data_IF_485230154321
#
_entry.id   IF_485230154321
#
_cell.length_a   1.000
_cell.length_b   1.000
_cell.length_c   1.000
_cell.angle_alpha   90.00
_cell.angle_beta   90.00
_cell.angle_gamma   90.00
#
_symmetry.space_group_name_H-M   'P 1'
#
loop_
_entity.id
_entity.type
_entity.pdbx_description
1 polymer ?
#
# COMPACT_ATOMS: atom_id res chain seq x y z
N UNK A 1 -13.61 4.16 -21.07
CA UNK A 1 -13.61 3.71 -19.97
C UNK A 1 -12.48 4.64 -19.00
N UNK A 2 -12.64 5.23 -18.06
CA UNK A 2 -11.25 5.36 -17.32
C UNK A 2 -10.31 4.61 -16.93
N UNK A 3 -9.01 4.75 -16.89
CA UNK A 3 -8.26 3.56 -16.51
C UNK A 3 -8.73 3.67 -14.90
N UNK A 4 -8.35 2.68 -14.26
CA UNK A 4 -8.57 2.28 -13.02
C UNK A 4 -7.22 1.26 -12.71
N UNK A 5 -7.08 2.14 -11.30
CA UNK A 5 -5.82 1.04 -11.07
C UNK A 5 -6.27 0.82 -9.03
N UNK A 6 -6.37 -0.80 -8.96
CA UNK A 6 -6.53 -0.83 -7.54
C UNK A 6 -4.89 -0.88 -6.59
N UNK A 7 -4.97 -0.72 -5.84
CA UNK A 7 -3.97 -0.96 -4.36
C UNK A 7 -4.41 -1.47 -3.30
N UNK A 8 -3.73 -2.31 -3.03
CA UNK A 8 -4.25 -3.52 -2.44
C UNK A 8 -3.50 -3.08 -0.85
N UNK A 9 -4.44 -3.39 0.56
CA UNK A 9 -3.95 -3.37 1.99
C UNK A 9 -4.61 -4.53 2.53
N UNK A 10 -3.84 -5.68 3.14
CA UNK A 10 -4.16 -6.92 3.98
C UNK A 10 -3.93 -6.85 5.16
N UNK A 11 -4.58 -6.44 6.10
CA UNK A 11 -4.32 -7.11 7.33
C UNK A 11 -4.49 -8.21 7.68
N UNK A 12 -3.22 -8.90 7.90
CA UNK A 12 -3.53 -9.98 8.91
C UNK A 12 -3.94 -10.88 10.05
N UNK A 13 -3.80 -9.27 11.06
CA UNK A 13 -4.32 -10.05 12.28
C UNK A 13 -6.15 -10.22 12.54
N UNK A 14 -6.62 -9.24 11.80
CA UNK A 14 -7.87 -9.16 11.42
C UNK A 14 -8.67 -9.74 10.93
N UNK A 15 -7.90 -10.21 9.41
CA UNK A 15 -8.19 -10.78 7.93
C UNK A 15 -9.44 -9.97 7.47
N UNK A 16 -8.61 -8.38 7.52
CA UNK A 16 -9.09 -7.46 6.49
C UNK A 16 -8.52 -6.85 5.61
N UNK A 17 -9.31 -6.73 4.54
CA UNK A 17 -8.98 -5.87 3.28
C UNK A 17 -9.22 -4.44 3.27
N UNK A 18 -8.26 -3.36 2.41
CA UNK A 18 -9.00 -2.09 2.19
C UNK A 18 -7.75 -1.95 0.98
N UNK A 19 -8.69 -1.82 -0.16
CA UNK A 19 -8.26 -1.31 -1.47
C UNK A 19 -8.71 -0.08 -1.86
N UNK A 20 -7.51 0.83 -2.25
CA UNK A 20 -7.81 2.26 -2.90
C UNK A 20 -8.26 1.80 -4.69
N UNK A 21 -8.71 2.33 -5.10
CA UNK A 21 -9.17 2.42 -6.70
C UNK A 21 -8.81 3.88 -7.42
N UNK A 22 -7.37 3.38 -7.75
CA UNK A 22 -6.83 5.03 -8.31
C UNK A 22 -7.59 5.37 -9.98
N UNK A 23 -7.47 6.13 -10.43
CA UNK A 23 -8.33 6.80 -11.66
C UNK A 23 -6.89 7.20 -12.97
N UNK A 24 -5.52 6.83 -12.24
CA UNK A 24 -5.14 6.71 -13.17
C UNK A 24 -3.30 6.47 -13.07
N UNK A 25 -2.55 6.06 -12.98
CA UNK A 25 -1.02 5.80 -12.56
C UNK A 25 -0.89 5.12 -11.42
N UNK A 26 0.18 3.72 -11.34
CA UNK A 26 0.01 3.13 -10.47
C UNK A 26 1.48 3.50 -10.11
N UNK A 27 1.69 4.74 -9.20
CA UNK A 27 3.03 5.34 -8.97
C UNK A 27 3.06 5.16 -7.45
N UNK A 28 5.01 5.23 -6.59
CA UNK A 28 4.55 5.43 -5.46
C UNK A 28 3.46 6.36 -4.76
N UNK A 29 3.71 7.22 -5.34
CA UNK A 29 2.87 8.58 -4.23
C UNK A 29 1.32 7.75 -4.04
N UNK A 30 0.61 7.05 -5.42
CA UNK A 30 -0.58 6.30 -5.07
C UNK A 30 -0.57 5.00 -4.13
N UNK A 31 0.71 4.83 -4.00
CA UNK A 31 0.99 3.42 -3.20
C UNK A 31 0.56 3.87 -1.77
N UNK A 32 1.57 5.05 -1.29
CA UNK A 32 1.65 5.47 -0.40
C UNK A 32 0.74 6.22 0.28
N UNK A 33 -0.09 6.92 -0.47
CA UNK A 33 -1.63 7.62 -0.67
C UNK A 33 -2.63 6.82 0.06
N UNK A 34 -2.58 5.47 -0.45
CA UNK A 34 -3.27 4.10 0.00
C UNK A 34 -3.75 3.89 1.24
N UNK A 35 -2.07 3.79 1.88
CA UNK A 35 -1.39 3.08 3.11
C UNK A 35 -1.95 4.52 4.09
N UNK A 36 -1.59 5.79 3.57
CA UNK A 36 -2.16 6.73 4.61
C UNK A 36 -3.54 6.47 4.49
N UNK A 37 -4.66 6.73 3.23
CA UNK A 37 -5.88 7.27 4.00
C UNK A 37 -6.32 4.98 4.78
N UNK A 38 -5.88 4.18 4.16
CA UNK A 38 -6.18 3.04 5.49
C UNK A 38 -5.65 3.33 7.03
N UNK A 39 -4.56 4.06 7.16
CA UNK A 39 -4.24 4.56 8.13
C UNK A 39 -5.52 5.15 9.00
N UNK A 40 -5.67 6.65 8.32
CA UNK A 40 -6.69 7.51 9.10
C UNK A 40 -7.82 6.36 8.59
N UNK A 41 -8.58 6.00 7.84
CA UNK A 41 -9.81 5.43 7.86
C UNK A 41 -10.12 4.65 9.33
N UNK A 42 -9.20 3.57 8.93
CA UNK A 42 -9.15 2.20 9.61
C UNK A 42 -8.30 1.95 10.58
N UNK A 43 -6.76 2.25 10.39
CA UNK A 43 -5.63 1.75 11.02
C UNK A 43 -5.55 2.40 12.47
N UNK A 44 -6.14 3.93 12.54
CA UNK A 44 -5.68 4.85 13.65
C UNK A 44 -7.04 4.11 14.68
N UNK A 45 -8.43 4.01 14.26
CA UNK A 45 -9.42 3.19 14.90
C UNK A 45 -9.42 1.54 15.90
N UNK A 46 -8.52 0.94 14.69
CA UNK A 46 -8.22 0.09 15.45
C UNK A 46 -7.23 -0.59 16.25
N UNK A 47 -5.95 0.56 15.76
CA UNK A 47 -4.62 0.40 16.64
C UNK A 47 -4.66 2.38 16.93
N UNK A 48 -5.00 2.45 18.10
CA UNK A 48 -4.68 3.90 18.83
C UNK A 48 -3.45 3.83 19.08
N UNK A 49 -3.17 2.94 19.97
CA UNK A 49 -1.79 2.96 20.11
C UNK A 49 -0.33 2.69 19.31
N UNK A 50 -0.66 2.86 18.01
CA UNK A 50 0.50 2.31 17.06
C UNK A 50 1.04 3.61 16.72
N UNK A 51 2.58 2.95 17.27
CA UNK A 51 3.68 3.90 17.38
C UNK A 51 4.78 3.21 15.99
N UNK A 52 4.48 2.16 15.52
CA UNK A 52 5.11 1.44 14.49
C UNK A 52 4.35 0.70 13.75
N UNK A 53 4.39 1.41 11.97
CA UNK A 53 3.54 0.29 11.01
C UNK A 53 4.49 -1.08 10.04
N UNK A 54 4.72 -2.04 10.58
CA UNK A 54 5.06 -3.30 9.86
C UNK A 54 4.47 -3.05 8.14
N UNK A 55 5.10 -3.24 7.05
CA UNK A 55 5.38 -3.40 5.93
C UNK A 55 5.33 -4.82 4.98
N UNK A 56 5.04 -5.31 4.63
CA UNK A 56 5.42 -6.14 4.04
C UNK A 56 5.34 -6.43 2.27
N UNK A 57 6.06 -6.35 1.76
CA UNK A 57 5.46 -5.98 0.18
C UNK A 57 6.49 -6.64 -0.93
N UNK A 58 5.72 -6.56 -2.22
CA UNK A 58 6.67 -7.25 -3.22
C UNK A 58 7.69 -6.53 -3.53
N UNK A 59 8.44 -6.81 -4.65
CA UNK A 59 9.81 -6.13 -5.48
C UNK A 59 9.49 -5.56 -5.94
N UNK A 60 8.36 -5.54 -6.53
CA UNK A 60 7.75 -4.96 -7.89
C UNK A 60 7.17 -3.42 -7.98
N UNK A 61 7.01 -3.08 -9.06
CA UNK A 61 6.26 -1.77 -9.24
C UNK A 61 6.34 -0.64 -8.58
N UNK A 62 5.12 -0.29 -7.91
CA UNK A 62 4.92 1.35 -6.93
C UNK A 62 5.94 1.10 -6.00
N UNK A 63 5.78 -0.10 -5.15
CA UNK A 63 6.37 -0.34 -4.06
C UNK A 63 7.72 -0.73 -3.67
N UNK A 64 8.38 -1.27 -4.88
CA UNK A 64 9.20 -1.80 -5.15
C UNK A 64 11.15 -1.47 -4.69
N UNK A 65 11.48 -1.99 -4.04
CA UNK A 65 12.88 -1.84 -3.18
C UNK A 65 13.81 -0.51 -3.62
N UNK A 66 13.78 -0.35 -5.17
CA UNK A 66 14.99 0.39 -5.91
C UNK A 66 14.14 2.04 -6.11
N UNK A 67 12.65 2.21 -5.97
CA UNK A 67 11.70 3.20 -5.84
C UNK A 67 12.11 4.19 -5.08
N UNK A 68 12.56 4.89 -5.67
CA UNK A 68 13.27 6.02 -4.62
C UNK A 68 11.80 7.42 -4.48
N UNK A 69 11.21 7.07 -5.11
CA UNK A 69 9.90 7.89 -4.68
C UNK A 69 9.21 7.15 -3.81
N UNK A 70 9.05 5.95 -3.23
CA UNK A 70 8.71 4.82 -2.52
C UNK A 70 9.22 5.34 -1.51
N UNK A 71 10.38 5.70 -0.86
CA UNK A 71 11.45 6.11 -0.05
C UNK A 71 10.95 7.31 0.51
N UNK A 72 11.03 7.95 -0.38
CA UNK A 72 10.43 9.15 -0.36
C UNK A 72 8.77 9.93 0.43
N UNK A 73 7.99 8.68 -0.43
CA UNK A 73 6.57 9.10 0.10
C UNK A 73 6.68 8.39 1.55
N UNK A 74 7.41 7.28 1.71
CA UNK A 74 6.90 7.28 3.28
C UNK A 74 7.48 7.20 4.33
N UNK A 75 8.55 8.27 3.77
CA UNK A 75 9.15 9.73 4.93
C UNK A 75 8.23 10.73 4.76
N UNK A 76 7.59 10.98 3.95
CA UNK A 76 6.50 12.57 4.40
C UNK A 76 5.60 11.88 5.13
N UNK A 77 4.92 10.32 4.94
CA UNK A 77 4.17 9.62 5.79
C UNK A 77 4.28 9.10 7.10
N UNK A 78 5.78 8.72 7.61
CA UNK A 78 5.92 8.90 8.61
C UNK A 78 6.03 9.91 9.60
N UNK A 79 6.79 10.71 9.14
CA UNK A 79 6.37 12.56 9.32
C UNK A 79 5.14 13.04 10.18
N UNK A 80 3.95 12.71 8.88
CA UNK A 80 2.72 13.08 9.02
C UNK A 80 2.04 12.21 9.64
N UNK A 81 2.41 11.00 10.39
CA UNK A 81 1.40 9.87 11.31
C UNK A 81 2.47 10.30 13.28
N UNK A 82 3.88 10.81 12.90
CA UNK A 82 4.93 10.12 13.66
C UNK A 82 5.10 8.87 14.47
N UNK A 83 4.99 7.86 13.50
CA UNK A 83 5.71 6.58 13.44
C UNK A 83 6.56 6.07 12.77
N UNK A 84 7.01 5.21 12.84
CA UNK A 84 7.70 4.46 12.44
C UNK A 84 7.46 3.42 11.55
N UNK A 85 7.96 3.05 10.08
CA UNK A 85 7.52 2.58 8.99
C UNK A 85 8.66 1.36 8.55
N UNK A 86 8.12 0.19 9.48
CA UNK A 86 9.30 -0.68 8.91
C UNK A 86 8.98 -1.71 7.26
N UNK A 87 10.03 -1.58 6.38
CA UNK A 87 8.97 -2.07 5.02
C UNK A 87 10.04 -3.83 4.86
N UNK A 88 9.64 -4.58 4.81
CA UNK A 88 10.38 -5.59 4.47
C UNK A 88 9.69 -6.35 3.42
N UNK A 89 10.72 -6.56 2.11
CA UNK A 89 10.34 -6.90 0.77
C UNK A 89 10.48 -8.32 0.68
N UNK A 90 9.46 -8.84 -0.04
CA UNK A 90 9.54 -10.16 -0.60
C UNK A 90 10.77 -10.58 -1.55
N UNK A 91 11.37 -11.75 -1.65
CA UNK A 91 12.54 -11.65 -2.51
C UNK A 91 11.77 -11.64 -4.05
N UNK A 92 12.68 -11.39 -5.25
CA UNK A 92 11.58 -11.46 -6.24
C UNK A 92 11.54 -12.75 -6.66
N UNK A 93 10.41 -13.33 -7.66
CA UNK A 93 9.93 -14.40 -8.03
C UNK A 93 8.96 -15.37 -6.46
N UNK A 94 9.07 -14.46 -5.88
CA UNK A 94 8.29 -14.98 -4.67
C UNK A 94 6.81 -14.35 -4.01
N UNK A 95 5.71 -13.88 -5.45
CA UNK A 95 4.46 -13.36 -5.28
C UNK A 95 3.72 -14.12 -4.62
N UNK A 96 3.67 -15.79 -4.99
CA UNK A 96 2.91 -17.33 -4.14
C UNK A 96 3.28 -17.23 -2.55
N UNK A 97 4.34 -16.37 -2.38
CA UNK A 97 4.11 -16.34 -0.46
C UNK A 97 3.62 -14.67 -0.23
N UNK A 98 3.19 -13.85 -1.11
CA UNK A 98 2.15 -12.72 -0.67
C UNK A 98 0.95 -13.61 -0.31
N UNK A 99 0.40 -13.21 1.43
CA UNK A 99 -0.66 -13.88 1.56
C UNK A 99 -2.16 -12.87 0.94
N UNK A 100 -1.85 -11.56 0.92
CA UNK A 100 -2.50 -10.49 0.31
C UNK A 100 -3.08 -10.88 -1.50
N UNK A 101 -2.13 -11.58 -2.23
CA UNK A 101 -2.41 -12.68 -3.27
C UNK A 101 -3.44 -13.12 -3.51
N UNK A 102 -3.20 -14.37 -2.70
CA UNK A 102 -3.86 -15.40 -1.72
C UNK A 102 -5.23 -15.37 -1.01
N UNK A 103 -5.40 -14.80 -0.38
CA UNK A 103 -6.34 -14.38 0.45
C UNK A 103 -6.97 -12.96 0.59
N UNK A 104 -6.59 -11.98 -0.56
CA UNK A 104 -7.62 -10.98 -0.85
C UNK A 104 -7.92 -10.86 -2.31
N UNK A 105 -6.76 -10.84 -3.12
CA UNK A 105 -7.09 -10.35 -4.80
C UNK A 105 -7.46 -11.98 -5.58
N UNK A 106 -7.44 -12.98 -4.95
CA UNK A 106 -8.05 -14.09 -5.18
C UNK A 106 -9.50 -14.32 -5.01
N UNK A 107 -9.82 -13.80 -4.07
CA UNK A 107 -11.79 -13.60 -3.96
C UNK A 107 -12.13 -12.19 -4.37
N UNK A 108 -11.45 -11.36 -4.60
CA UNK A 108 -11.73 -10.39 -5.25
C UNK A 108 -11.97 -10.65 -6.63
N UNK A 109 -11.18 -11.05 -7.68
CA UNK A 109 -10.98 -11.77 -8.60
C UNK A 109 -12.68 -13.25 -8.96
N UNK A 110 -12.35 -13.44 -8.16
CA UNK A 110 -13.53 -14.46 -8.70
C UNK A 110 -15.03 -14.02 -8.31
N UNK A 111 -14.85 -13.03 -7.57
CA UNK A 111 -16.27 -12.18 -7.29
C UNK A 111 -16.59 -11.30 -8.21
N UNK A 112 -15.75 -11.04 -9.01
CA UNK A 112 -15.89 -10.44 -10.02
C UNK A 112 -15.96 -10.69 -11.52
N UNK A 113 -16.10 -12.20 -11.61
CA UNK A 113 -16.10 -12.98 -12.72
C UNK A 113 -17.13 -12.96 -13.35
N UNK A 114 -17.21 -12.49 -14.86
CA UNK A 114 -18.36 -12.87 -15.47
C UNK A 114 -19.51 -11.67 -15.08
N UNK A 115 -18.88 -10.46 -14.27
CA UNK A 115 -19.56 -8.91 -14.04
C UNK A 115 -18.80 -8.06 -14.91
N UNK A 116 -19.97 -7.07 -15.91
CA UNK A 116 -19.19 -5.98 -16.28
C UNK A 116 -18.84 -5.27 -15.65
N UNK A 117 -17.84 -4.95 -16.02
CA UNK A 117 -17.01 -3.38 -15.11
C UNK A 117 -17.74 -1.88 -16.01
N UNK A 118 -18.71 -1.46 -15.66
CA UNK A 118 -19.28 -0.35 -16.57
C UNK A 118 -18.71 1.04 -16.28
N UNK A 119 -18.55 0.63 -14.48
CA UNK A 119 -18.71 2.42 -14.59
C UNK A 119 -17.11 2.12 -12.83
N UNK A 120 -16.70 2.95 -12.58
CA UNK A 120 -15.73 2.87 -11.14
C UNK A 120 -16.48 2.74 -10.13
N UNK A 121 -17.67 3.24 -9.72
CA UNK A 121 -18.86 2.72 -8.82
C UNK A 121 -18.47 1.48 -8.47
N UNK A 122 -19.49 0.72 -9.77
CA UNK A 122 -19.20 -0.78 -9.82
C UNK A 122 -18.01 -1.78 -9.09
N UNK A 123 -16.61 -1.08 -9.66
CA UNK A 123 -15.30 -1.72 -9.17
C UNK A 123 -15.18 -1.46 -8.04
N UNK A 124 -15.81 -0.66 -7.51
CA UNK A 124 -15.37 -0.06 -5.79
C UNK A 124 -16.59 -0.60 -5.14
N UNK A 125 -18.43 -1.34 -5.50
CA UNK A 125 -19.07 -2.06 -4.74
C UNK A 125 -18.31 -3.37 -4.92
N UNK A 126 -18.45 -3.46 -6.42
CA UNK A 126 -17.65 -5.25 -6.73
C UNK A 126 -16.68 -5.47 -5.66
N UNK A 127 -15.71 -4.08 -5.15
CA UNK A 127 -14.41 -4.76 -4.40
C UNK A 127 -15.18 -5.37 -2.66
N UNK A 128 -15.65 -3.83 -2.45
CA UNK A 128 -16.24 -3.85 -1.20
C UNK A 128 -17.45 -5.07 -0.77
N UNK A 129 -18.39 -5.34 -1.68
CA UNK A 129 -18.63 -6.21 -1.15
C UNK A 129 -18.39 -7.61 -1.79
N UNK A 130 -16.92 -8.18 -1.34
CA UNK A 130 -16.31 -9.47 -1.80
C UNK A 130 -16.19 -9.90 0.26
N UNK A 131 -16.96 -10.87 0.43
CA UNK A 131 -16.72 -11.64 1.81
C UNK A 131 -16.42 -12.76 1.43
N UNK A 132 -15.72 -13.48 2.96
CA UNK A 132 -15.66 -15.16 2.09
C UNK A 132 -16.43 -15.50 3.90
N UNK A 133 -16.47 -16.80 3.91
CA UNK A 133 -17.22 -17.90 4.88
C UNK A 133 -15.94 -17.60 6.24
N UNK A 134 -14.90 -17.63 5.96
CA UNK A 134 -13.45 -17.15 6.60
C UNK A 134 -13.64 -15.99 7.44
N UNK A 135 -14.39 -15.03 7.39
CA UNK A 135 -14.40 -13.62 7.80
C UNK A 135 -13.47 -12.34 6.75
N UNK A 136 -13.50 -13.16 5.90
CA UNK A 136 -12.58 -11.86 5.34
C UNK A 136 -13.54 -10.77 4.60
N UNK A 137 -13.21 -9.49 4.87
CA UNK A 137 -14.12 -8.13 4.88
C UNK A 137 -13.13 -7.53 4.20
N UNK A 138 -13.24 -6.73 2.91
CA UNK A 138 -13.01 -5.60 2.37
C UNK A 138 -13.67 -4.15 2.03
N UNK A 139 -12.77 -3.36 2.44
CA UNK A 139 -13.48 -1.54 2.12
C UNK A 139 -12.77 -1.54 0.99
N UNK A 140 -13.12 -0.90 -0.09
CA UNK A 140 -12.72 -0.36 -0.98
C UNK A 140 -12.98 1.40 -1.37
N UNK A 141 -12.05 2.02 -1.54
CA UNK A 141 -12.72 3.27 -1.61
C UNK A 141 -11.94 4.44 -2.69
N UNK A 142 -12.43 5.25 -3.48
CA UNK A 142 -12.22 5.68 -4.91
C UNK A 142 -11.23 6.73 -4.61
N UNK A 143 -10.33 6.61 -5.16
CA UNK A 143 -9.12 7.89 -4.84
C UNK A 143 -9.13 8.72 -6.81
N UNK A 144 -9.48 9.54 -6.26
CA UNK A 144 -9.54 11.29 -7.30
C UNK A 144 -8.23 11.57 -7.59
N UNK A 145 -7.26 11.25 -6.76
CA UNK A 145 -6.10 12.16 -6.85
C UNK A 145 -5.60 12.03 -8.39
N UNK A 146 -4.53 12.65 -8.77
CA UNK A 146 -3.79 12.65 -9.95
C UNK A 146 -2.42 12.64 -9.58
N UNK A 147 -2.06 11.46 -9.89
CA UNK A 147 -0.35 11.16 -9.93
C UNK A 147 0.25 10.84 -11.28
N UNK A 148 1.17 11.87 -11.30
CA UNK A 148 2.16 11.91 -12.62
C UNK A 148 3.40 11.08 -12.54
N UNK A 149 3.75 10.39 -13.67
CA UNK A 149 4.75 9.22 -13.88
C UNK A 149 5.74 10.01 -14.29
N UNK A 150 7.28 8.95 -13.82
CA UNK A 150 8.70 9.59 -13.72
C UNK A 150 8.97 10.32 -13.17
N UNK A 151 8.54 11.13 -11.99
CA UNK A 151 9.42 11.90 -10.88
C UNK A 151 10.25 10.99 -10.57
N UNK A 152 11.24 11.92 -10.96
CA UNK A 152 12.75 11.67 -10.25
C UNK A 152 13.56 12.16 -8.76
N UNK A 153 13.93 11.33 -8.33
CA UNK A 153 14.19 11.48 -6.64
C UNK A 153 15.83 11.87 -6.77
N UNK A 154 16.44 12.90 -6.64
CA UNK A 154 17.78 13.41 -6.55
C UNK A 154 18.40 12.24 -5.19
N UNK A 155 20.17 12.59 -5.58
CA UNK A 155 20.99 11.89 -4.25
C UNK A 155 20.31 12.66 -2.86
N UNK A 156 20.56 13.83 -3.28
CA UNK A 156 20.06 15.31 -2.34
C UNK A 156 18.69 14.54 -1.72
N UNK A 157 18.26 14.35 -2.29
CA UNK A 157 16.44 14.22 -1.76
C UNK A 157 16.47 12.63 -0.78
N UNK A 158 17.19 12.12 -1.42
CA UNK A 158 17.23 10.50 -0.41
C UNK A 158 18.18 10.33 0.78
N UNK A 159 19.22 11.36 0.62
CA UNK A 159 20.11 11.59 2.05
C UNK A 159 19.38 11.90 2.90
N UNK A 160 18.33 12.97 2.50
CA UNK A 160 17.29 13.24 3.52
C UNK A 160 16.58 12.43 4.16
N UNK A 161 16.34 11.02 3.87
CA UNK A 161 15.31 9.95 4.53
C UNK A 161 16.28 9.78 5.48
N UNK A 162 15.59 10.07 6.91
CA UNK A 162 15.65 8.74 7.96
C UNK A 162 15.43 7.26 7.81
N UNK A 163 16.52 6.78 6.71
CA UNK A 163 16.19 5.40 6.69
C UNK A 163 17.61 4.77 7.36
N UNK A 164 16.67 3.48 8.17
CA UNK A 164 17.74 2.76 9.14
C UNK A 164 17.71 1.18 7.61
N UNK A 165 18.99 0.95 7.29
CA UNK A 165 19.25 -0.41 6.71
C UNK A 165 19.23 -1.32 7.55
N UNK A 166 17.83 -2.67 7.33
CA UNK A 166 18.65 -3.99 8.21
C UNK A 166 19.74 -4.78 7.91
N UNK A 167 20.29 -4.98 9.25
CA UNK A 167 21.63 -5.90 9.03
C UNK A 167 21.59 -7.18 8.03
N UNK A 168 20.29 -7.47 7.75
CA UNK A 168 19.88 -8.53 6.69
C UNK A 168 18.94 -8.58 5.59
N UNK A 169 19.70 -8.05 4.54
CA UNK A 169 19.28 -7.56 2.86
C UNK A 169 19.12 -6.09 3.70
N UNK A 170 19.68 -5.22 3.70
CA UNK A 170 18.86 -3.97 3.85
C UNK A 170 18.70 -2.83 3.08
N UNK A 171 19.16 -3.29 1.63
CA UNK A 171 18.56 -3.17 0.62
C UNK A 171 17.04 -3.48 0.65
N UNK A 172 16.28 -4.67 0.61
CA UNK A 172 14.95 -4.98 1.02
C UNK A 172 13.87 -4.88 2.47
N UNK A 173 14.96 -4.29 3.59
CA UNK A 173 14.55 -4.80 5.14
C UNK A 173 14.92 -3.27 5.47
N UNK A 174 14.68 -2.33 5.58
CA UNK A 174 14.32 -0.98 6.19
C UNK A 174 13.51 -0.58 7.17
N UNK A 175 13.60 0.72 7.95
CA UNK A 175 13.03 1.50 8.85
C UNK A 175 13.24 3.02 8.39
N UNK A 176 11.97 3.32 8.50
CA UNK A 176 11.96 4.59 7.94
C UNK A 176 11.16 5.16 9.39
N UNK A 177 12.10 5.91 10.21
CA UNK A 177 11.67 7.03 11.56
C UNK A 177 11.46 8.25 10.98
N UNK A 178 10.30 9.01 11.32
CA UNK A 178 9.82 10.52 11.72
C UNK A 178 11.02 11.07 11.56
N UNK A 179 11.13 12.57 10.97
CA UNK A 179 12.60 13.11 11.44
C UNK A 179 11.50 14.06 12.67
N UNK A 180 12.28 14.76 13.42
CA UNK A 180 11.80 15.58 14.05
C UNK A 180 11.90 17.03 13.03
N UNK A 181 10.74 18.04 12.45
CA UNK A 181 10.93 18.79 12.00
C UNK A 181 10.73 20.04 13.23
N UNK A 182 11.66 20.17 13.42
CA UNK A 182 11.43 21.42 14.27
C UNK A 182 10.96 22.70 13.69
#
# INVERSE_FOLDING_TARGET
>A
MGKVVPYGIYDLLLNKGWVSVGINNDTAEFAVNAIRTWCYSVGRVIYPKMESLLITADCGGSNGYRVRLWKRELQKLSNELKIEINVSHFPPGTSKWNKIEHRMFSFITKNWRGKPLIDRQTVIELIGNTKTKTGLEIKAVLDENFYEKGIRITDEEMEKINLEESNFHGEWNYKIKPQNTN
#
